data_IF_260516490514
#
_entry.id   IF_260516490514
#
_cell.length_a   1.000
_cell.length_b   1.000
_cell.length_c   1.000
_cell.angle_alpha   90.00
_cell.angle_beta   90.00
_cell.angle_gamma   90.00
#
_symmetry.space_group_name_H-M   'P 1'
#
loop_
_entity.id
_entity.type
_entity.pdbx_description
1 polymer ?
#
# COMPACT_ATOMS: atom_id res chain seq x y z
N UNK A 1 1.20 -67.28 40.55
CA UNK A 1 2.02 -66.28 39.13
C UNK A 1 1.40 -65.09 38.88
N UNK A 2 2.53 -64.37 39.23
CA UNK A 2 2.36 -62.78 39.50
C UNK A 2 2.60 -61.87 38.75
N UNK A 3 2.06 -61.69 37.21
CA UNK A 3 2.19 -60.60 36.05
C UNK A 3 2.99 -59.36 36.17
N UNK A 4 3.85 -58.88 36.74
CA UNK A 4 4.31 -57.22 36.75
C UNK A 4 4.68 -56.61 35.28
N UNK A 5 3.38 -55.39 35.29
CA UNK A 5 3.13 -54.50 34.31
C UNK A 5 4.91 -53.67 34.40
N UNK A 6 5.96 -53.49 32.90
CA UNK A 6 6.86 -52.99 32.63
C UNK A 6 6.27 -51.52 32.61
N UNK A 7 6.53 -50.59 32.68
CA UNK A 7 6.18 -49.27 32.94
C UNK A 7 7.40 -48.52 31.23
N UNK A 8 7.01 -48.17 30.27
CA UNK A 8 8.21 -47.56 29.83
C UNK A 8 7.72 -46.37 29.73
N UNK A 9 8.98 -45.64 30.59
CA UNK A 9 9.24 -44.07 30.72
C UNK A 9 10.02 -43.88 29.24
N UNK A 10 9.17 -43.50 27.65
CA UNK A 10 9.96 -42.54 26.51
C UNK A 10 10.30 -40.97 27.15
N UNK A 11 11.23 -40.96 27.46
CA UNK A 11 12.42 -39.36 27.47
C UNK A 11 12.23 -39.01 26.27
N UNK A 12 11.58 -38.16 25.86
CA UNK A 12 11.63 -37.11 25.00
C UNK A 12 12.60 -36.16 24.84
N UNK A 13 13.67 -36.65 24.16
CA UNK A 13 14.54 -35.43 24.11
C UNK A 13 13.95 -34.46 23.08
N UNK A 14 13.74 -32.99 23.69
CA UNK A 14 13.52 -32.15 23.01
C UNK A 14 14.84 -31.86 21.98
N UNK A 15 14.45 -31.41 20.87
CA UNK A 15 15.47 -31.22 19.94
C UNK A 15 16.05 -29.23 20.29
N UNK A 16 16.56 -29.25 20.15
CA UNK A 16 17.37 -27.63 20.19
C UNK A 16 16.62 -27.02 19.09
N UNK A 17 15.60 -25.97 19.55
CA UNK A 17 15.07 -24.67 19.27
C UNK A 17 16.49 -24.56 17.63
N UNK A 18 16.69 -24.47 16.64
CA UNK A 18 17.81 -23.89 16.05
C UNK A 18 17.33 -21.92 15.93
N UNK A 19 17.69 -21.17 16.60
CA UNK A 19 17.70 -19.73 16.32
C UNK A 19 16.97 -19.56 14.95
N UNK A 20 16.42 -18.84 14.22
CA UNK A 20 15.86 -18.10 13.09
C UNK A 20 17.52 -18.04 12.92
N UNK A 21 17.55 -18.16 11.70
CA UNK A 21 19.17 -17.23 11.13
C UNK A 21 18.83 -16.13 11.42
N UNK A 22 20.17 -15.18 11.84
CA UNK A 22 19.66 -13.73 12.10
C UNK A 22 19.06 -12.90 10.49
N UNK A 23 17.80 -12.51 10.77
CA UNK A 23 17.36 -11.84 9.84
C UNK A 23 18.80 -10.76 8.92
N UNK A 24 18.49 -11.01 7.51
CA UNK A 24 20.20 -10.10 6.95
C UNK A 24 18.90 -8.83 6.80
N UNK A 25 19.46 -7.85 7.00
CA UNK A 25 19.93 -6.17 7.76
C UNK A 25 18.82 -6.28 5.86
N UNK A 26 17.48 -5.35 6.04
CA UNK A 26 16.66 -4.78 5.27
C UNK A 26 17.11 -3.73 4.29
N UNK A 27 18.59 -3.69 3.89
CA UNK A 27 19.23 -2.22 3.66
C UNK A 27 18.81 -2.48 1.58
N UNK A 28 18.01 -0.82 1.47
CA UNK A 28 18.10 -0.78 0.56
C UNK A 28 19.29 -0.58 -1.03
N UNK A 29 18.97 -1.43 -2.14
CA UNK A 29 19.79 -0.82 -2.90
C UNK A 29 20.28 0.05 -3.12
N UNK A 30 21.70 0.84 -3.03
CA UNK A 30 21.55 2.62 -3.27
C UNK A 30 22.70 2.23 -4.80
N UNK A 31 23.10 0.86 -5.50
CA UNK A 31 23.43 1.24 -6.90
C UNK A 31 23.26 1.77 -7.76
N UNK A 32 24.02 2.62 -8.73
CA UNK A 32 23.89 3.41 -9.75
C UNK A 32 22.68 2.35 -10.85
N UNK A 33 23.02 1.28 -10.79
CA UNK A 33 21.91 0.49 -11.69
C UNK A 33 20.54 0.19 -10.88
N UNK A 34 20.34 -0.03 -9.55
CA UNK A 34 18.81 0.23 -9.02
C UNK A 34 18.19 1.62 -9.34
N UNK A 35 19.07 2.69 -8.64
CA UNK A 35 18.37 4.07 -8.55
C UNK A 35 17.98 4.00 -10.03
N UNK A 36 18.81 4.08 -11.41
CA UNK A 36 18.18 4.27 -12.80
C UNK A 36 17.37 3.33 -12.72
N UNK A 37 17.26 2.21 -12.85
CA UNK A 37 16.22 1.36 -13.20
C UNK A 37 14.94 2.05 -12.29
N UNK A 38 14.61 2.02 -11.31
CA UNK A 38 13.67 2.57 -10.20
C UNK A 38 13.09 4.09 -11.05
N UNK A 39 14.05 5.16 -11.43
CA UNK A 39 13.53 6.16 -12.35
C UNK A 39 12.61 5.60 -13.61
N UNK A 40 14.10 5.04 -14.41
CA UNK A 40 13.31 4.17 -15.72
C UNK A 40 11.99 3.91 -15.70
N UNK A 41 11.47 2.89 -15.11
CA UNK A 41 10.49 1.98 -14.33
C UNK A 41 9.16 3.39 -13.97
N UNK A 42 9.68 4.64 -13.64
CA UNK A 42 8.03 5.11 -12.90
C UNK A 42 8.23 6.55 -13.40
N UNK A 43 8.98 6.65 -15.29
CA UNK A 43 9.04 8.06 -15.90
C UNK A 43 8.61 7.48 -17.19
N UNK A 44 8.37 6.32 -17.14
CA UNK A 44 8.06 5.74 -18.70
C UNK A 44 6.23 4.94 -18.74
N UNK A 45 5.60 6.45 -19.10
CA UNK A 45 4.17 6.46 -19.20
C UNK A 45 3.71 5.90 -20.16
N UNK A 46 2.11 4.95 -20.25
CA UNK A 46 1.47 4.39 -21.18
C UNK A 46 0.96 5.70 -21.70
N UNK A 47 0.47 5.44 -23.41
CA UNK A 47 -0.42 6.45 -23.89
C UNK A 47 -1.54 5.90 -24.27
N UNK A 48 -2.31 4.36 -23.69
CA UNK A 48 -3.36 3.99 -23.40
C UNK A 48 -3.66 3.62 -21.88
N UNK A 49 -4.75 3.53 -21.96
CA UNK A 49 -5.81 2.73 -20.53
C UNK A 49 -4.98 1.72 -20.17
N UNK A 50 -4.73 0.95 -18.98
CA UNK A 50 -4.29 -0.21 -18.46
C UNK A 50 -5.00 -1.65 -19.51
N UNK A 51 -4.67 -2.02 -20.79
CA UNK A 51 -5.71 -2.86 -21.50
C UNK A 51 -5.92 -4.10 -20.30
N UNK A 52 -5.10 -4.07 -19.04
CA UNK A 52 -5.64 -5.69 -18.16
C UNK A 52 -7.07 -5.38 -17.61
N UNK A 53 -7.55 -3.96 -17.28
CA UNK A 53 -8.08 -3.65 -16.58
C UNK A 53 -9.31 -3.09 -17.87
N UNK A 54 -9.33 -2.37 -19.15
CA UNK A 54 -9.94 -1.54 -19.84
C UNK A 54 -9.95 -2.41 -21.52
N UNK A 55 -10.74 -2.00 -22.07
CA UNK A 55 -11.16 -2.15 -23.47
C UNK A 55 -11.60 -0.82 -24.03
N UNK A 56 -10.02 -0.56 -24.62
CA UNK A 56 -10.09 1.36 -24.83
C UNK A 56 -10.40 2.16 -23.31
N UNK A 57 -11.39 3.11 -23.63
CA UNK A 57 -11.95 3.51 -22.92
C UNK A 57 -13.01 2.79 -21.86
N UNK A 58 -13.71 1.40 -22.09
CA UNK A 58 -14.87 1.09 -21.14
C UNK A 58 -13.70 0.24 -20.73
N UNK A 59 -14.20 0.12 -19.36
CA UNK A 59 -13.98 -1.00 -17.97
C UNK A 59 -14.40 -2.71 -18.29
N UNK A 60 -13.69 -3.50 -18.10
CA UNK A 60 -13.72 -4.73 -19.00
C UNK A 60 -14.95 -5.18 -17.98
N UNK A 61 -15.87 -6.07 -18.87
CA UNK A 61 -16.94 -6.60 -17.69
C UNK A 61 -16.77 -7.47 -16.35
N UNK A 62 -16.06 -8.12 -16.82
CA UNK A 62 -15.58 -9.31 -15.84
C UNK A 62 -14.70 -8.44 -14.39
N UNK A 63 -13.78 -7.02 -15.00
CA UNK A 63 -12.99 -6.60 -13.45
C UNK A 63 -14.46 -6.13 -12.70
N UNK A 64 -15.66 -4.84 -13.61
CA UNK A 64 -16.54 -4.14 -12.98
C UNK A 64 -17.55 -5.65 -12.55
N UNK A 65 -17.77 -6.84 -13.05
CA UNK A 65 -18.54 -7.63 -12.11
C UNK A 65 -17.85 -7.92 -11.18
N UNK A 66 -16.35 -8.50 -11.39
CA UNK A 66 -16.25 -8.97 -10.10
C UNK A 66 -15.53 -8.07 -8.39
N UNK A 67 -15.32 -6.99 -9.06
CA UNK A 67 -15.04 -5.46 -8.17
C UNK A 67 -16.43 -5.80 -6.96
N UNK A 68 -17.57 -5.35 -7.87
CA UNK A 68 -18.86 -5.65 -7.05
C UNK A 68 -19.31 -6.75 -6.21
N UNK A 69 -19.04 -7.84 -6.45
CA UNK A 69 -18.77 -8.87 -6.16
C UNK A 69 -18.06 -9.09 -4.46
N UNK A 70 -16.56 -8.50 -4.84
CA UNK A 70 -15.90 -8.52 -4.31
C UNK A 70 -16.39 -7.45 -2.95
N UNK A 71 -16.93 -6.16 -3.39
CA UNK A 71 -17.16 -5.13 -2.30
C UNK A 71 -18.78 -5.66 -1.91
N UNK A 72 -19.43 -6.83 -2.47
CA UNK A 72 -20.61 -7.29 -1.83
C UNK A 72 -20.36 -8.02 -0.34
N UNK A 73 -19.28 -9.08 -0.96
CA UNK A 73 -19.34 -9.77 -0.01
C UNK A 73 -18.66 -9.11 1.25
N UNK A 74 -17.66 -8.17 1.06
CA UNK A 74 -16.80 -7.30 2.26
C UNK A 74 -17.83 -6.73 2.89
N UNK A 75 -18.95 -6.10 2.70
CA UNK A 75 -19.72 -5.31 3.15
C UNK A 75 -20.99 -6.53 3.98
N UNK A 76 -21.51 -7.70 3.01
CA UNK A 76 -22.40 -8.43 3.81
C UNK A 76 -21.42 -9.27 5.05
N UNK A 77 -19.94 -9.48 5.26
CA UNK A 77 -19.46 -10.14 5.71
C UNK A 77 -18.85 -9.11 7.23
N UNK A 78 -18.78 -7.78 6.85
CA UNK A 78 -18.16 -6.97 7.92
C UNK A 78 -19.10 -6.92 8.98
N UNK A 79 -20.27 -7.54 9.12
CA UNK A 79 -20.96 -7.42 10.80
C UNK A 79 -21.71 -5.97 10.62
N UNK A 80 -21.11 -5.30 10.33
CA UNK A 80 -21.44 -3.42 10.13
C UNK A 80 -23.07 -3.35 10.16
N UNK A 81 -24.02 -3.21 11.12
CA UNK A 81 -25.33 -2.69 10.69
C UNK A 81 -25.49 -1.81 10.39
N UNK A 82 -26.78 -1.70 9.28
CA UNK A 82 -26.94 -0.58 8.50
C UNK A 82 -26.38 0.07 7.95
N UNK A 83 -24.96 -0.74 7.17
CA UNK A 83 -23.84 -0.68 6.53
C UNK A 83 -24.80 -0.54 5.05
N UNK A 84 -24.87 0.18 4.29
CA UNK A 84 -25.23 0.57 2.41
C UNK A 84 -23.99 1.19 1.63
N UNK A 85 -23.82 0.35 0.61
CA UNK A 85 -22.78 1.11 -0.48
C UNK A 85 -23.60 2.50 -1.25
N UNK A 86 -23.02 3.53 -1.54
CA UNK A 86 -23.50 4.22 -2.05
C UNK A 86 -23.04 4.32 -3.63
N UNK A 87 -21.57 4.42 -3.15
CA UNK A 87 -20.72 4.10 -5.07
C UNK A 87 -19.33 3.04 -4.25
N UNK A 88 -19.46 2.47 -5.75
CA UNK A 88 -17.71 2.13 -5.89
C UNK A 88 -17.35 2.50 -6.98
N UNK A 89 -16.27 3.14 -6.78
CA UNK A 89 -15.30 4.17 -7.86
C UNK A 89 -13.80 3.80 -7.73
N UNK A 90 -13.27 4.19 -8.84
CA UNK A 90 -11.53 3.78 -8.94
C UNK A 90 -11.19 4.55 -9.20
N UNK A 91 -9.84 5.02 -8.23
CA UNK A 91 -9.14 6.32 -8.94
C UNK A 91 -7.55 6.04 -8.97
N UNK A 92 -6.48 6.71 -9.03
CA UNK A 92 -5.21 6.36 -9.14
C UNK A 92 -4.48 6.53 -10.27
N UNK A 93 -3.55 5.38 -10.90
CA UNK A 93 -2.97 4.56 -11.71
C UNK A 93 -3.94 4.13 -12.56
N UNK A 94 -4.63 3.08 -12.39
CA UNK A 94 -5.55 2.31 -13.76
C UNK A 94 -6.64 3.11 -13.75
N UNK A 95 -7.52 4.14 -13.16
CA UNK A 95 -7.89 5.39 -13.61
C UNK A 95 -7.14 6.28 -14.67
N UNK A 96 -6.25 6.29 -14.89
CA UNK A 96 -5.34 7.41 -15.56
C UNK A 96 -4.16 6.34 -17.05
N UNK A 97 -3.19 7.54 -17.13
CA UNK A 97 -2.11 6.93 -18.10
C UNK A 97 -1.02 7.14 -17.23
N UNK A 98 -0.91 6.72 -15.97
CA UNK A 98 0.34 6.75 -14.44
C UNK A 98 0.50 5.15 -14.06
N UNK A 99 -0.21 3.97 -15.07
CA UNK A 99 -0.06 2.95 -14.30
C UNK A 99 1.45 2.22 -14.83
N UNK A 100 2.24 0.81 -14.48
CA UNK A 100 2.54 0.06 -14.94
C UNK A 100 2.53 -1.46 -13.80
N UNK A 101 3.82 -1.71 -14.26
CA UNK A 101 3.45 -3.27 -13.53
C UNK A 101 3.24 -3.24 -12.08
N UNK A 102 3.54 -2.61 -11.22
CA UNK A 102 3.51 -2.04 -10.05
C UNK A 102 2.24 -1.54 -9.30
N UNK A 103 1.28 -1.17 -10.53
CA UNK A 103 0.60 -0.68 -10.24
C UNK A 103 -0.93 -1.41 -9.73
N UNK A 104 -1.21 -0.97 -8.48
CA UNK A 104 -2.79 -1.63 -8.01
C UNK A 104 -4.13 -1.18 -8.69
N UNK A 105 -4.68 -1.70 -8.52
CA UNK A 105 -6.29 -1.44 -8.71
C UNK A 105 -7.32 -0.82 -7.34
N UNK A 106 -6.90 0.23 -7.09
CA UNK A 106 -7.49 1.45 -5.85
C UNK A 106 -8.65 1.86 -5.99
N UNK A 107 -9.97 0.70 -5.45
CA UNK A 107 -11.30 0.77 -5.61
C UNK A 107 -11.51 1.52 -4.34
N UNK A 108 -12.18 3.11 -4.30
CA UNK A 108 -12.85 3.22 -3.31
C UNK A 108 -14.11 3.35 -3.43
N UNK A 109 -14.91 2.72 -1.88
CA UNK A 109 -16.34 2.16 -1.78
C UNK A 109 -16.71 3.26 -0.73
N UNK A 110 -17.81 4.16 -1.10
CA UNK A 110 -18.20 5.29 -0.34
C UNK A 110 -19.57 4.35 0.06
N UNK A 111 -19.66 4.55 1.47
CA UNK A 111 -21.08 4.37 2.39
C UNK A 111 -21.65 4.51 3.49
N UNK A 112 -22.69 4.63 3.34
CA UNK A 112 -23.80 5.38 4.89
C UNK A 112 -23.91 4.30 5.52
N UNK A 113 -23.97 4.28 6.76
CA UNK A 113 -24.87 3.89 7.84
C UNK A 113 -26.36 4.56 8.46
N UNK A 114 -27.20 3.81 8.39
CA UNK A 114 -28.50 3.81 9.06
C UNK A 114 -28.53 3.77 10.61
N UNK A 115 -27.32 3.48 10.99
CA UNK A 115 -27.56 3.06 12.65
C UNK A 115 -26.51 3.68 13.20
N UNK A 116 -24.99 3.98 12.88
CA UNK A 116 -23.95 4.65 13.15
C UNK A 116 -24.16 5.88 12.96
N UNK A 117 -23.86 7.16 13.20
CA UNK A 117 -23.26 8.86 13.36
C UNK A 117 -22.23 8.22 12.42
N UNK A 118 -21.71 9.61 11.58
CA UNK A 118 -20.88 9.27 10.55
C UNK A 118 -19.28 9.30 11.51
N UNK A 119 -19.23 10.26 12.46
CA UNK A 119 -18.26 10.04 13.00
C UNK A 119 -17.59 8.44 14.02
N UNK A 120 -18.67 7.48 14.31
CA UNK A 120 -18.58 6.01 14.31
C UNK A 120 -18.44 4.95 13.15
N UNK A 121 -19.12 5.39 12.36
CA UNK A 121 -18.71 4.86 11.04
C UNK A 121 -17.49 5.73 10.81
N UNK A 122 -16.71 6.12 10.51
CA UNK A 122 -15.18 6.42 10.61
C UNK A 122 -14.80 5.89 10.88
N UNK A 123 -15.08 5.78 12.82
CA UNK A 123 -13.93 4.80 13.67
C UNK A 123 -14.18 3.04 13.09
N UNK A 124 -15.16 2.83 12.27
CA UNK A 124 -15.11 1.34 12.39
C UNK A 124 -14.94 1.25 11.28
N UNK A 125 -15.14 2.07 10.25
CA UNK A 125 -14.22 2.06 8.72
C UNK A 125 -12.40 1.95 8.65
N UNK A 126 -12.26 2.73 9.80
CA UNK A 126 -10.94 2.50 9.70
C UNK A 126 -10.35 1.20 10.17
N UNK A 127 -10.99 0.58 11.37
CA UNK A 127 -10.77 -1.02 11.29
C UNK A 127 -11.20 -1.97 9.94
N UNK A 128 -12.16 -1.33 9.63
CA UNK A 128 -12.55 -2.55 8.63
C UNK A 128 -11.49 -2.61 7.76
N UNK A 129 -10.56 -1.52 7.09
CA UNK A 129 -9.86 -1.30 6.31
C UNK A 129 -8.35 -2.03 6.46
N UNK A 130 -8.48 -1.53 7.79
CA UNK A 130 -7.28 -2.07 8.43
C UNK A 130 -7.10 -4.14 8.22
N UNK A 131 -8.59 -4.70 8.63
CA UNK A 131 -8.89 -6.04 7.86
C UNK A 131 -8.86 -6.00 6.71
N UNK A 132 -9.63 -5.68 5.98
CA UNK A 132 -9.66 -5.62 4.61
C UNK A 132 -8.02 -5.86 3.56
N UNK A 133 -7.27 -5.01 4.17
CA UNK A 133 -5.77 -4.56 3.89
C UNK A 133 -4.39 -5.79 4.40
N UNK A 134 -5.22 -6.73 5.39
CA UNK A 134 -4.54 -7.43 5.94
C UNK A 134 -5.21 -9.47 5.59
N UNK A 135 -6.14 -8.87 5.23
CA UNK A 135 -6.47 -10.22 4.75
C UNK A 135 -6.36 -10.63 2.87
N UNK A 136 -6.38 -9.10 2.43
CA UNK A 136 -6.79 -8.96 0.38
C UNK A 136 -5.46 -8.93 0.04
N UNK A 137 -4.57 -7.94 0.66
CA UNK A 137 -3.18 -7.36 -0.52
C UNK A 137 -3.06 -8.04 -0.56
N UNK A 138 -2.60 -8.06 -1.87
CA UNK A 138 -1.98 -9.40 -2.66
C UNK A 138 -2.70 -10.94 -3.36
N UNK A 139 -3.77 -11.00 -2.56
CA UNK A 139 -4.29 -11.98 -2.76
C UNK A 139 -5.52 -11.61 -3.27
N UNK A 140 -6.17 -10.67 -4.10
CA UNK A 140 -7.07 -10.69 -4.95
C UNK A 140 -6.56 -9.99 -6.14
N UNK A 141 -5.93 -10.39 -7.51
CA UNK A 141 -5.90 -10.04 -8.62
C UNK A 141 -6.66 -9.86 -9.85
N UNK A 142 -6.96 -8.75 -10.82
CA UNK A 142 -7.78 -9.05 -12.13
C UNK A 142 -6.57 -8.47 -12.82
N UNK A 143 -6.57 -9.79 -13.69
CA UNK A 143 -5.38 -9.67 -14.91
C UNK A 143 -4.00 -9.42 -14.48
N UNK A 144 -3.42 -10.09 -13.20
CA UNK A 144 -2.32 -9.87 -12.49
C UNK A 144 -2.49 -8.12 -11.72
N UNK A 145 -3.54 -7.49 -11.54
CA UNK A 145 -3.39 -6.43 -11.21
C UNK A 145 -3.88 -6.44 -9.96
N UNK A 146 -2.99 -6.69 -8.83
CA UNK A 146 -3.86 -6.43 -7.12
C UNK A 146 -5.10 -5.41 -7.15
N UNK A 147 -5.93 -6.27 -6.48
CA UNK A 147 -6.85 -5.11 -6.00
C UNK A 147 -6.81 -4.74 -5.01
N UNK A 148 -6.91 -3.32 -4.32
CA UNK A 148 -6.75 -2.57 -3.10
C UNK A 148 -8.56 -2.16 -2.57
N UNK A 149 -8.95 -2.20 -1.95
CA UNK A 149 -10.07 -1.78 -1.54
C UNK A 149 -9.99 -0.79 -0.17
N UNK A 150 -10.56 0.70 -0.14
CA UNK A 150 -10.81 1.43 0.91
C UNK A 150 -12.24 1.66 0.88
N UNK A 151 -13.00 1.92 2.11
CA UNK A 151 -14.38 2.19 2.93
C UNK A 151 -14.05 3.82 3.29
N UNK A 152 -15.18 4.64 2.56
CA UNK A 152 -15.11 5.67 3.54
C UNK A 152 -16.39 6.22 3.75
N UNK A 153 -16.87 6.60 4.66
CA UNK A 153 -17.98 7.39 4.99
C UNK A 153 -18.15 8.80 4.35
N UNK A 154 -17.62 9.75 3.91
CA UNK A 154 -17.47 10.79 3.15
C UNK A 154 -16.55 10.71 2.24
N UNK A 155 -17.12 11.40 1.04
CA UNK A 155 -16.30 12.66 0.74
C UNK A 155 -15.35 13.50 0.54
N UNK A 156 -14.39 13.03 0.75
CA UNK A 156 -12.84 14.56 1.42
C UNK A 156 -12.84 15.33 0.02
N UNK A 157 -11.91 16.30 0.20
CA UNK A 157 -11.47 17.07 -1.33
C UNK A 157 -10.80 16.61 -2.61
N UNK A 158 -10.51 15.09 -1.68
CA UNK A 158 -9.38 14.70 -3.13
C UNK A 158 -9.94 13.89 -3.24
N UNK A 159 -11.25 13.44 -3.19
CA UNK A 159 -12.16 12.29 -3.70
C UNK A 159 -13.21 12.86 -4.86
N UNK A 160 -13.26 14.63 -4.85
CA UNK A 160 -14.12 15.25 -5.93
C UNK A 160 -13.23 14.97 -7.11
N UNK A 161 -13.90 14.84 -8.37
CA UNK A 161 -13.77 15.00 -9.53
C UNK A 161 -12.97 16.35 -10.19
N UNK A 162 -12.01 16.56 -10.49
CA UNK A 162 -11.31 17.35 -11.17
C UNK A 162 -10.53 16.87 -12.73
N UNK A 163 -10.82 18.44 -13.46
CA UNK A 163 -10.72 18.08 -14.51
C UNK A 163 -9.51 17.48 -15.18
N UNK A 164 -9.62 16.59 -16.20
CA UNK A 164 -8.78 15.93 -16.44
C UNK A 164 -7.98 14.67 -15.62
N UNK A 165 -8.39 14.69 -14.34
CA UNK A 165 -7.85 13.13 -13.63
C UNK A 165 -9.03 12.67 -13.25
N UNK A 166 -8.39 11.23 -13.69
CA UNK A 166 -9.92 9.90 -14.01
C UNK A 166 -9.96 9.76 -12.65
N UNK A 167 -11.35 9.50 -13.17
CA UNK A 167 -11.95 8.91 -12.07
C UNK A 167 -13.45 8.09 -12.43
N UNK A 168 -13.51 7.14 -12.59
CA UNK A 168 -14.66 5.76 -12.88
C UNK A 168 -15.45 5.45 -12.24
N UNK A 169 -16.84 5.86 -12.60
CA UNK A 169 -18.00 4.94 -11.70
C UNK A 169 -17.91 3.25 -12.13
N UNK A 170 -17.32 2.59 -10.91
CA UNK A 170 -17.65 1.23 -11.22
C UNK A 170 -19.03 0.70 -10.99
N UNK A 171 -19.92 0.93 -10.22
CA UNK A 171 -21.14 0.70 -9.71
C UNK A 171 -21.79 1.76 -10.53
N UNK A 172 -22.08 2.78 -11.47
CA UNK A 172 -22.68 3.12 -12.42
C UNK A 172 -22.03 2.43 -14.02
N UNK A 173 -20.56 2.19 -14.03
CA UNK A 173 -20.49 1.74 -15.23
C UNK A 173 -19.94 2.50 -16.56
N UNK A 174 -19.53 4.02 -16.14
CA UNK A 174 -18.97 4.98 -16.73
C UNK A 174 -18.29 5.58 -15.75
N UNK A 175 -17.17 7.15 -16.56
CA UNK A 175 -16.51 8.19 -15.73
C UNK A 175 -17.51 8.97 -15.40
N UNK A 176 -17.10 9.46 -14.22
CA UNK A 176 -17.28 10.50 -13.60
C UNK A 176 -16.45 11.86 -13.97
N UNK A 177 -14.92 11.64 -14.40
CA UNK A 177 -13.80 12.14 -14.97
C UNK A 177 -13.41 11.68 -16.14
N UNK A 178 -12.84 11.87 -17.41
CA UNK A 178 -11.82 11.22 -18.44
C UNK A 178 -10.65 10.90 -17.88
N UNK A 179 -9.65 10.96 -17.78
CA UNK A 179 -8.49 11.05 -17.66
C UNK A 179 -7.66 11.97 -18.91
N UNK A 180 -6.84 12.48 -18.61
CA UNK A 180 -6.10 13.36 -19.84
C UNK A 180 -4.60 12.43 -19.18
N UNK A 181 -3.59 12.60 -20.61
CA UNK A 181 -2.12 12.71 -20.01
C UNK A 181 -1.93 13.76 -19.08
N UNK A 182 -1.23 13.54 -17.94
CA UNK A 182 -1.01 14.16 -17.23
C UNK A 182 0.50 15.38 -17.90
N UNK A 183 0.77 16.39 -17.84
CA UNK A 183 1.96 17.13 -18.55
C UNK A 183 3.37 16.27 -17.57
N UNK A 184 4.39 15.98 -18.03
CA UNK A 184 5.48 15.89 -17.73
C UNK A 184 6.20 16.60 -16.70
N UNK A 185 6.49 16.60 -15.21
CA UNK A 185 6.70 17.73 -14.46
C UNK A 185 8.07 17.41 -12.86
N UNK A 186 8.59 16.05 -13.85
CA UNK A 186 9.58 15.62 -13.51
C UNK A 186 11.18 16.07 -13.55
N UNK A 187 12.28 16.27 -12.80
CA UNK A 187 13.57 15.81 -13.61
C UNK A 187 14.09 15.10 -12.78
N UNK A 188 14.34 14.00 -13.77
CA UNK A 188 15.04 12.49 -13.67
C UNK A 188 16.74 12.93 -12.94
N UNK A 189 17.64 14.38 -12.80
CA UNK A 189 18.95 14.23 -12.25
C UNK A 189 18.09 14.72 -10.51
N UNK A 190 16.90 15.72 -10.65
CA UNK A 190 16.52 15.85 -9.32
C UNK A 190 15.80 14.46 -8.50
N UNK A 191 15.49 13.53 -9.07
CA UNK A 191 14.89 12.08 -8.74
C UNK A 191 16.22 11.43 -8.56
N UNK A 192 17.06 11.36 -8.79
CA UNK A 192 18.15 10.23 -8.48
C UNK A 192 18.83 11.23 -7.22
N UNK A 193 19.12 12.52 -7.28
CA UNK A 193 19.52 12.82 -5.78
C UNK A 193 18.59 12.36 -4.30
N UNK A 194 17.22 12.99 -4.86
CA UNK A 194 16.40 13.20 -3.64
C UNK A 194 16.35 11.33 -3.43
N UNK A 195 16.33 10.12 -4.52
CA UNK A 195 16.05 8.94 -4.19
C UNK A 195 17.38 8.28 -3.48
N UNK A 196 18.84 9.04 -3.78
CA UNK A 196 19.77 8.38 -2.91
C UNK A 196 19.84 9.17 -1.37
N UNK A 197 19.36 10.04 -1.29
CA UNK A 197 19.16 10.91 0.22
C UNK A 197 18.03 10.33 1.24
N UNK A 198 17.24 9.62 0.07
CA UNK A 198 15.96 8.89 0.96
C UNK A 198 17.09 7.42 1.12
N UNK A 199 17.43 6.71 0.52
CA UNK A 199 17.63 5.53 0.91
C UNK A 199 19.08 5.44 1.42
N UNK A 200 19.86 6.60 1.86
CA UNK A 200 21.14 7.08 2.79
C UNK A 200 20.21 7.29 4.51
N UNK A 201 19.44 8.13 4.54
CA UNK A 201 18.56 7.88 5.59
C UNK A 201 18.43 6.95 6.14
N UNK A 202 17.39 6.48 5.19
CA UNK A 202 17.02 4.99 5.84
C UNK A 202 17.69 3.66 6.37
N UNK A 203 18.65 3.20 4.92
CA UNK A 203 19.80 2.76 5.44
C UNK A 203 20.72 2.76 6.80
N UNK A 204 21.22 4.35 7.11
CA UNK A 204 21.79 4.19 8.00
C UNK A 204 20.86 4.40 9.65
N UNK A 205 19.82 4.77 9.12
CA UNK A 205 18.64 4.43 10.24
C UNK A 205 19.09 2.53 10.65
N UNK A 206 18.15 1.77 10.19
CA UNK A 206 17.97 0.52 9.95
C UNK A 206 19.63 0.00 10.43
N UNK A 207 20.79 0.47 9.95
CA UNK A 207 22.42 -0.12 10.86
C UNK A 207 21.79 0.72 12.51
N UNK A 208 21.53 1.92 12.88
CA UNK A 208 21.81 2.64 13.54
C UNK A 208 20.86 1.31 14.48
N UNK A 209 19.62 1.22 14.42
CA UNK A 209 18.59 -0.28 14.87
C UNK A 209 19.35 -1.10 14.80
N UNK A 210 20.04 -1.76 14.06
CA UNK A 210 20.38 -3.14 14.07
C UNK A 210 21.84 -3.22 14.94
N UNK A 211 22.56 -1.78 15.30
CA UNK A 211 23.17 -2.02 16.07
C UNK A 211 22.95 -1.92 17.60
N UNK A 212 22.16 -1.50 18.09
CA UNK A 212 21.23 -1.52 19.40
C UNK A 212 19.89 -1.24 19.53
N UNK A 213 18.96 -2.41 19.09
CA UNK A 213 17.91 -2.48 19.21
C UNK A 213 16.96 -1.99 20.64
N UNK A 214 17.69 -2.59 21.67
CA UNK A 214 16.71 -2.06 22.20
C UNK A 214 17.50 -0.89 23.33
N UNK A 215 15.98 0.29 23.49
CA UNK A 215 16.12 1.53 23.65
C UNK A 215 16.60 2.47 22.95
N UNK A 216 16.41 1.63 21.32
CA UNK A 216 16.60 2.92 20.09
C UNK A 216 15.12 3.67 20.28
N UNK A 217 15.44 4.40 19.70
CA UNK A 217 14.31 5.87 19.55
C UNK A 217 13.66 5.49 18.30
N UNK A 218 12.43 4.47 18.45
CA UNK A 218 11.37 4.57 17.53
C UNK A 218 10.70 5.06 16.54
N UNK A 219 10.92 6.48 17.04
CA UNK A 219 9.99 7.79 16.62
C UNK A 219 10.52 7.77 15.19
N UNK A 220 12.26 8.06 15.63
CA UNK A 220 13.16 8.24 13.97
C UNK A 220 12.60 7.25 12.90
N UNK A 221 11.60 6.20 12.87
CA UNK A 221 11.04 5.80 11.64
C UNK A 221 10.31 6.11 11.65
N UNK A 222 9.18 6.54 12.17
CA UNK A 222 8.10 7.76 12.20
C UNK A 222 7.98 9.03 11.61
N UNK A 223 9.30 9.53 12.21
CA UNK A 223 9.84 10.55 11.16
C UNK A 223 10.50 10.66 10.25
N UNK A 224 10.70 9.55 9.79
CA UNK A 224 11.60 9.29 8.59
C UNK A 224 10.07 9.28 7.13
N UNK A 225 8.88 8.84 7.48
CA UNK A 225 7.82 7.92 6.98
C UNK A 225 7.13 9.62 6.67
N UNK A 226 7.08 10.40 7.85
CA UNK A 226 6.57 11.66 8.04
C UNK A 226 7.36 12.47 6.82
N UNK A 227 8.25 12.30 6.88
CA UNK A 227 9.54 13.24 5.86
C UNK A 227 9.06 12.92 4.50
N UNK A 228 8.78 11.07 3.99
CA UNK A 228 8.81 10.54 2.95
C UNK A 228 7.57 11.31 2.39
N UNK A 229 5.94 11.28 2.78
CA UNK A 229 4.73 11.68 3.07
C UNK A 229 4.81 13.30 2.56
N UNK A 230 5.35 13.84 3.18
CA UNK A 230 5.83 15.97 3.07
C UNK A 230 6.05 15.90 1.90
N UNK A 231 7.41 15.24 1.51
CA UNK A 231 7.73 15.43 0.00
C UNK A 231 6.97 15.16 -0.98
N UNK A 232 6.22 13.30 -0.76
CA UNK A 232 5.29 13.30 -1.96
C UNK A 232 4.74 14.80 -1.71
N UNK A 233 3.67 14.98 -0.66
CA UNK A 233 2.57 15.73 -0.84
C UNK A 233 2.97 16.88 -1.04
N UNK A 234 4.53 17.72 -0.92
CA UNK A 234 4.57 19.32 -1.50
C UNK A 234 4.90 19.16 -3.18
N UNK A 235 4.60 18.00 -3.73
CA UNK A 235 4.37 17.90 -5.13
C UNK A 235 2.87 18.35 -5.77
N UNK A 236 2.22 17.72 -5.00
CA UNK A 236 0.85 17.93 -4.77
C UNK A 236 0.03 19.56 -4.74
N UNK A 237 0.74 19.66 -3.45
CA UNK A 237 0.01 20.98 -2.74
C UNK A 237 1.14 22.32 -4.01
N UNK A 238 2.42 22.26 -4.08
CA UNK A 238 2.44 23.23 -5.32
C UNK A 238 1.67 23.01 -7.14
N UNK A 239 0.86 22.20 -6.93
CA UNK A 239 -0.03 22.01 -8.39
C UNK A 239 0.69 21.33 -9.25
N UNK A 240 2.16 20.32 -9.01
CA UNK A 240 2.63 19.27 -10.07
C UNK A 240 2.10 18.60 -10.55
N UNK A 241 0.87 17.95 -9.99
CA UNK A 241 0.09 16.83 -10.00
C UNK A 241 0.77 15.30 -9.94
N UNK A 242 0.16 14.35 -10.76
CA UNK A 242 1.43 13.00 -10.75
C UNK A 242 1.97 12.82 -11.52
N UNK A 243 2.90 13.45 -12.15
CA UNK A 243 3.95 13.47 -13.04
C UNK A 243 4.91 14.40 -12.38
N UNK A 244 4.87 14.86 -11.32
CA UNK A 244 5.97 15.20 -10.17
C UNK A 244 7.07 14.74 -10.15
N UNK A 245 8.08 15.31 -9.58
CA UNK A 245 9.42 14.82 -9.28
C UNK A 245 8.99 14.34 -8.02
N UNK A 246 8.27 14.63 -6.56
CA UNK A 246 7.87 14.45 -5.82
C UNK A 246 7.38 13.00 -6.16
N UNK A 247 6.16 12.86 -6.39
CA UNK A 247 5.27 11.71 -6.49
C UNK A 247 5.80 10.81 -7.31
N UNK A 248 7.21 10.83 -8.13
CA UNK A 248 7.47 9.82 -8.96
C UNK A 248 8.80 9.24 -7.96
N UNK A 249 9.31 9.83 -7.59
CA UNK A 249 10.38 9.52 -6.64
C UNK A 249 10.11 8.63 -5.28
N UNK A 250 9.14 9.24 -4.59
CA UNK A 250 7.83 8.28 -3.35
C UNK A 250 7.54 6.99 -4.20
N UNK A 251 7.06 7.51 -5.17
CA UNK A 251 6.75 5.97 -6.67
C UNK A 251 8.20 4.60 -6.20
N UNK A 252 9.46 5.77 -6.83
CA UNK A 252 10.53 4.65 -7.12
C UNK A 252 10.93 4.30 -5.94
N UNK A 253 10.82 4.75 -4.87
CA UNK A 253 11.32 4.52 -3.49
C UNK A 253 11.10 3.00 -3.00
N UNK A 254 9.22 2.76 -3.38
CA UNK A 254 8.83 1.04 -3.71
C UNK A 254 9.35 0.47 -4.00
N UNK A 255 9.94 0.50 -5.41
CA UNK A 255 10.66 -0.08 -6.20
C UNK A 255 11.96 -0.73 -6.22
N UNK A 256 12.89 -0.27 -5.06
CA UNK A 256 13.81 -1.02 -5.37
C UNK A 256 13.55 -2.25 -4.14
N UNK A 257 14.80 -2.84 -3.96
CA UNK A 257 14.40 -4.12 -3.44
C UNK A 257 14.10 -4.56 -1.97
N UNK A 258 13.89 -3.37 -1.65
CA UNK A 258 12.70 -3.28 -0.48
C UNK A 258 11.62 -1.82 -0.75
N UNK A 259 10.66 -2.03 -0.49
CA UNK A 259 10.09 -0.89 -0.30
C UNK A 259 10.39 0.28 0.72
N UNK A 260 10.60 1.06 0.35
CA UNK A 260 11.54 2.32 1.83
C UNK A 260 10.34 2.46 2.85
N UNK A 261 9.09 2.98 1.87
CA UNK A 261 8.14 3.56 2.54
C UNK A 261 7.58 2.51 3.99
N UNK A 262 7.05 1.21 2.95
CA UNK A 262 6.59 -0.13 3.66
C UNK A 262 7.38 -0.52 5.20
N UNK A 263 8.75 -0.35 4.26
CA UNK A 263 9.73 -1.34 5.35
C UNK A 263 10.06 -0.38 6.96
N UNK A 264 9.73 1.15 6.47
CA UNK A 264 10.03 1.95 7.61
C UNK A 264 8.56 1.88 8.56
N UNK A 265 7.72 1.63 8.30
CA UNK A 265 6.48 1.37 9.07
C UNK A 265 6.86 0.59 9.77
N UNK A 266 7.08 -1.13 8.90
CA UNK A 266 7.13 -2.43 9.89
C UNK A 266 8.37 -1.68 10.65
N UNK A 267 9.12 -1.78 10.73
CA UNK A 267 10.19 -1.14 11.81
C UNK A 267 9.87 -0.22 12.49
N UNK A 268 9.36 0.67 12.37
CA UNK A 268 8.47 1.44 13.17
C UNK A 268 8.29 0.27 14.95
N UNK A 269 7.25 -0.37 14.22
CA UNK A 269 6.38 -1.40 15.14
C UNK A 269 7.89 -2.47 15.65
N UNK A 270 8.42 -2.62 14.56
CA UNK A 270 9.22 -3.91 14.95
C UNK A 270 10.16 -3.43 16.45
N UNK A 271 10.65 -2.10 16.45
CA UNK A 271 11.13 -1.41 17.33
C UNK A 271 10.55 -1.08 18.32
N UNK A 272 9.57 -0.42 18.22
CA UNK A 272 8.16 -0.54 19.26
C UNK A 272 8.41 -1.87 20.23
N UNK A 273 7.84 -3.11 19.11
CA UNK A 273 7.86 -4.36 20.38
C UNK A 273 9.03 -5.14 20.71
N UNK A 274 10.14 -4.38 20.04
CA UNK A 274 11.41 -4.91 20.64
C UNK A 274 11.71 -4.12 21.92
N UNK A 275 11.16 -2.78 22.07
CA UNK A 275 11.24 -2.08 23.34
C UNK A 275 10.20 -1.89 24.33
N UNK A 276 9.02 -2.80 24.10
CA UNK A 276 8.01 -3.22 25.55
C UNK A 276 8.23 -4.83 25.39
N UNK A 277 8.42 -5.19 24.94
CA UNK A 277 9.44 -6.82 25.27
C UNK A 277 10.08 -6.56 26.30
N UNK A 278 9.87 -7.79 27.65
CA UNK A 278 10.42 -7.91 28.81
C UNK A 278 11.14 -9.50 28.47
N UNK A 279 12.72 -9.14 28.63
CA UNK A 279 13.77 -10.56 27.82
C UNK A 279 14.98 -9.94 27.94
#
# INVERSE_FOLDING_TARGET
MRIAAGLLVLTACAAPQRDPAPAEMPLADSSDRAVATAIDAITTFPTELDPRIWDGTAMRQDVRSMTLKVVDRVVATSGIAGLTVDSVELFGSNASYEYDDASDFGVHVFVHSTTLSPAQLDGVLRLLNDDVERRQEGHITFNGVPLELTFHGERGASYRAQPGIGQYSVSAGSWIEMPTQQPDRFDRAQMDKDLRMFIGAYNDLVKAYTANKKGFDCARFGALDTRLGDYRNSGFANGFGSRSTQNLTFRALRRLNVSIPHMVDALEDECTFVNESIG
#
